data_IF_665940300401
#
_entry.id   IF_665940300401
#
_cell.length_a   1.000
_cell.length_b   1.000
_cell.length_c   1.000
_cell.angle_alpha   90.00
_cell.angle_beta   90.00
_cell.angle_gamma   90.00
#
_symmetry.space_group_name_H-M   'P 1'
#
loop_
_entity.id
_entity.type
_entity.pdbx_description
1 polymer ?
#
# COMPACT_ATOMS: atom_id res chain seq x y z
N UNK A 1 26.23 -27.45 -12.40
CA UNK A 1 24.98 -28.07 -12.76
C UNK A 1 24.11 -27.43 -14.22
N UNK A 2 23.03 -28.51 -14.50
CA UNK A 2 22.60 -28.53 -16.18
C UNK A 2 21.93 -27.65 -16.13
N UNK A 3 22.24 -26.79 -17.66
CA UNK A 3 21.04 -25.44 -17.92
C UNK A 3 19.18 -25.82 -17.85
N UNK A 4 19.00 -27.40 -17.73
CA UNK A 4 17.91 -27.93 -17.46
C UNK A 4 17.45 -27.73 -15.99
N UNK A 5 18.47 -27.87 -15.10
CA UNK A 5 18.02 -28.09 -13.78
C UNK A 5 17.99 -26.16 -13.09
N UNK A 6 18.89 -25.79 -14.03
CA UNK A 6 18.88 -24.15 -13.32
C UNK A 6 17.14 -23.80 -13.71
N UNK A 7 17.20 -24.27 -14.82
CA UNK A 7 15.45 -23.36 -15.53
C UNK A 7 14.83 -24.24 -15.07
N UNK A 8 14.18 -25.44 -14.29
CA UNK A 8 13.78 -25.66 -13.50
C UNK A 8 13.44 -25.26 -12.20
N UNK A 9 14.71 -25.12 -11.66
CA UNK A 9 14.76 -24.29 -10.18
C UNK A 9 14.26 -22.99 -9.88
N UNK A 10 14.54 -22.33 -11.13
CA UNK A 10 13.94 -21.12 -11.61
C UNK A 10 12.60 -20.75 -11.81
N UNK A 11 11.67 -21.91 -12.76
CA UNK A 11 10.60 -22.04 -12.66
C UNK A 11 10.00 -22.44 -11.47
N UNK A 12 10.32 -23.04 -10.74
CA UNK A 12 9.93 -23.43 -9.15
C UNK A 12 10.02 -22.61 -8.29
N UNK A 13 10.73 -21.60 -8.08
CA UNK A 13 11.02 -20.06 -7.44
C UNK A 13 9.92 -19.58 -8.32
N UNK A 14 9.89 -18.74 -9.30
CA UNK A 14 8.83 -18.43 -10.04
C UNK A 14 7.50 -18.83 -9.70
N UNK A 15 7.26 -20.00 -9.74
CA UNK A 15 6.00 -20.37 -8.73
C UNK A 15 5.59 -20.05 -7.63
N UNK A 16 6.90 -20.20 -6.25
CA UNK A 16 6.45 -20.02 -5.23
C UNK A 16 6.43 -18.25 -4.92
N UNK A 17 7.05 -17.49 -5.98
CA UNK A 17 6.96 -16.02 -5.44
C UNK A 17 5.68 -15.82 -6.27
N UNK A 18 4.56 -16.59 -7.15
CA UNK A 18 3.49 -16.00 -7.50
C UNK A 18 2.48 -16.44 -6.43
N UNK A 19 2.65 -17.21 -6.45
CA UNK A 19 1.52 -18.01 -5.12
C UNK A 19 2.19 -17.27 -4.08
N UNK A 20 3.39 -16.59 -3.17
CA UNK A 20 3.36 -15.89 -2.11
C UNK A 20 2.95 -14.42 -1.86
N UNK A 21 2.95 -13.82 -3.92
CA UNK A 21 2.41 -12.57 -3.93
C UNK A 21 0.74 -12.04 -3.56
N UNK A 22 -0.05 -13.78 -4.25
CA UNK A 22 -1.45 -13.80 -4.56
C UNK A 22 -1.42 -13.88 -2.46
N UNK A 23 -1.01 -15.04 -2.25
CA UNK A 23 -1.44 -14.76 -0.80
C UNK A 23 -1.41 -13.94 0.21
N UNK A 24 -0.42 -13.01 -0.22
CA UNK A 24 -0.38 -11.82 0.88
C UNK A 24 -0.77 -11.13 0.43
N UNK A 25 -0.94 -10.23 -1.22
CA UNK A 25 -1.74 -9.55 -1.53
C UNK A 25 -3.33 -9.81 -1.09
N UNK A 26 -4.07 -11.14 -0.52
CA UNK A 26 -4.93 -11.35 0.24
C UNK A 26 -5.56 -11.08 1.32
N UNK A 27 -4.34 -11.52 2.24
CA UNK A 27 -4.06 -11.07 2.97
C UNK A 27 -3.94 -9.33 3.72
N UNK A 28 -2.97 -9.22 2.60
CA UNK A 28 -2.95 -7.67 3.41
C UNK A 28 -4.00 -6.58 2.84
N UNK A 29 -5.06 -6.89 1.90
CA UNK A 29 -6.06 -6.63 1.07
C UNK A 29 -7.24 -6.74 2.96
N UNK A 30 -7.27 -7.96 2.16
CA UNK A 30 -8.29 -8.36 3.90
C UNK A 30 -7.92 -7.55 5.43
N UNK A 31 -6.86 -7.32 5.53
CA UNK A 31 -6.17 -6.45 7.16
C UNK A 31 -6.66 -5.11 6.44
N UNK A 32 -6.05 -4.57 5.57
CA UNK A 32 -6.51 -3.08 4.96
C UNK A 32 -7.77 -2.90 5.16
N UNK A 33 -8.51 -3.16 4.52
CA UNK A 33 -10.67 -3.34 4.78
C UNK A 33 -10.39 -3.56 6.43
N UNK A 34 -10.20 -4.29 6.98
CA UNK A 34 -10.63 -4.76 8.43
C UNK A 34 -10.28 -3.63 9.18
N UNK A 35 -9.46 -2.94 9.40
CA UNK A 35 -8.92 -1.59 9.37
C UNK A 35 -9.87 -0.55 9.23
N UNK A 36 -10.21 -0.12 8.00
CA UNK A 36 -11.08 0.63 8.05
C UNK A 36 -12.54 0.50 8.91
N UNK A 37 -13.04 -1.07 8.97
CA UNK A 37 -13.90 -1.56 9.38
C UNK A 37 -13.98 -1.27 11.26
N UNK A 38 -13.09 -1.41 11.61
CA UNK A 38 -12.39 -1.06 12.94
C UNK A 38 -12.56 0.13 13.49
N UNK A 39 -11.40 1.21 12.88
CA UNK A 39 -11.72 2.45 12.78
C UNK A 39 -13.20 3.15 13.24
N UNK A 40 -13.78 3.23 12.36
CA UNK A 40 -15.33 3.43 12.03
C UNK A 40 -15.87 2.83 13.16
N UNK A 41 -15.95 1.68 13.40
CA UNK A 41 -16.44 0.89 14.25
C UNK A 41 -16.10 1.93 16.01
N UNK A 42 -14.92 1.64 16.16
CA UNK A 42 -14.11 2.60 17.28
C UNK A 42 -14.76 4.33 17.44
N UNK A 43 -14.95 4.75 16.21
CA UNK A 43 -15.56 6.27 15.97
C UNK A 43 -16.88 6.61 16.00
N UNK A 44 -18.05 5.30 16.44
CA UNK A 44 -19.30 5.37 16.15
C UNK A 44 -20.04 5.34 14.79
N UNK A 45 -19.12 4.84 13.61
CA UNK A 45 -19.58 5.15 12.37
C UNK A 45 -20.53 4.14 11.98
N UNK A 46 -19.85 2.82 12.37
CA UNK A 46 -20.13 1.65 12.06
C UNK A 46 -20.59 0.62 13.46
N UNK A 47 -21.91 -0.19 13.19
CA UNK A 47 -22.04 -0.71 14.16
C UNK A 47 -21.01 -2.53 13.94
N UNK A 48 -20.39 -2.69 13.93
CA UNK A 48 -19.53 -3.96 13.39
C UNK A 48 -18.57 -3.18 12.95
N UNK A 49 -17.43 -3.97 13.33
CA UNK A 49 -15.62 -4.15 12.64
C UNK A 49 -15.44 -5.10 11.69
N UNK A 50 -16.75 -6.02 11.47
CA UNK A 50 -16.30 -6.96 10.57
C UNK A 50 -17.33 -7.02 9.42
N UNK A 51 -17.61 -5.37 9.49
CA UNK A 51 -18.82 -5.33 8.10
C UNK A 51 -17.98 -5.37 7.20
N UNK A 52 -16.88 -6.04 6.09
CA UNK A 52 -16.12 -5.95 5.19
C UNK A 52 -17.01 -6.80 3.97
N UNK A 53 -17.10 -6.59 2.84
CA UNK A 53 -17.76 -6.87 1.60
C UNK A 53 -16.26 -7.86 0.84
N UNK A 54 -16.56 -9.50 0.58
CA UNK A 54 -15.18 -9.79 0.54
C UNK A 54 -15.18 -10.13 -1.13
N UNK A 55 -14.19 -9.36 -1.60
CA UNK A 55 -14.05 -9.68 -3.27
C UNK A 55 -12.85 -10.94 -3.76
N UNK A 56 -12.70 -10.50 -4.75
CA UNK A 56 -11.79 -11.52 -5.20
C UNK A 56 -10.38 -11.61 -4.93
N UNK A 57 -10.10 -13.18 -4.57
CA UNK A 57 -8.96 -13.19 -4.05
C UNK A 57 -7.62 -13.00 -4.60
N UNK A 58 -8.20 -13.20 -5.85
CA UNK A 58 -6.76 -12.99 -6.65
C UNK A 58 -6.55 -12.09 -7.60
N UNK A 59 -7.57 -11.70 -8.44
CA UNK A 59 -7.27 -9.97 -8.66
C UNK A 59 -7.31 -8.65 -7.85
N UNK A 60 -7.64 -9.04 -6.35
CA UNK A 60 -8.32 -8.04 -5.30
C UNK A 60 -9.53 -7.27 -5.47
N UNK A 61 -9.92 -7.23 -6.49
CA UNK A 61 -11.25 -6.26 -7.09
C UNK A 61 -12.28 -6.57 -5.95
N UNK A 62 -13.16 -5.31 -5.72
CA UNK A 62 -14.19 -5.80 -4.88
C UNK A 62 -14.37 -5.96 -3.30
N UNK A 63 -13.50 -5.69 -3.23
CA UNK A 63 -12.83 -5.70 -1.12
C UNK A 63 -13.79 -4.34 -0.94
N UNK A 64 -14.79 -4.15 0.38
CA UNK A 64 -15.00 -3.35 0.40
C UNK A 64 -15.37 -3.16 2.26
N UNK A 65 -14.67 -2.01 2.88
CA UNK A 65 -14.89 -2.19 4.24
C UNK A 65 -16.44 -1.63 4.90
N UNK A 66 -17.27 -1.42 3.84
CA UNK A 66 -18.50 -0.89 4.15
C UNK A 66 -18.81 0.31 5.01
N UNK A 67 -17.73 1.19 4.69
CA UNK A 67 -17.63 2.66 5.29
C UNK A 67 -18.63 3.78 4.40
N UNK A 68 -19.57 4.34 4.70
CA UNK A 68 -20.57 4.99 4.50
C UNK A 68 -19.54 6.59 4.00
N UNK A 69 -18.60 6.90 3.41
CA UNK A 69 -17.75 8.23 3.76
C UNK A 69 -18.84 9.15 2.75
N UNK A 70 -19.85 8.90 2.07
CA UNK A 70 -21.25 9.85 1.45
C UNK A 70 -22.12 10.64 2.81
N UNK A 71 -21.93 9.54 3.84
CA UNK A 71 -22.48 10.01 5.24
C UNK A 71 -21.99 11.26 5.90
N UNK A 72 -20.64 10.74 5.98
CA UNK A 72 -19.81 11.17 6.88
C UNK A 72 -19.76 13.02 6.14
N UNK A 73 -19.34 12.78 4.97
CA UNK A 73 -19.13 14.58 4.48
C UNK A 73 -20.72 15.42 4.73
N UNK A 74 -21.30 15.06 4.35
CA UNK A 74 -22.53 15.91 4.69
C UNK A 74 -22.54 16.03 6.25
N UNK A 75 -22.81 15.39 6.93
CA UNK A 75 -22.97 15.25 8.31
C UNK A 75 -21.51 16.38 9.42
N UNK A 76 -20.66 16.62 8.50
CA UNK A 76 -19.43 17.53 9.21
C UNK A 76 -18.52 16.59 9.47
N UNK A 77 -18.42 15.52 9.18
CA UNK A 77 -17.55 14.24 9.85
C UNK A 77 -16.44 14.32 8.94
N UNK A 78 -15.69 14.94 8.27
CA UNK A 78 -15.17 15.29 6.97
C UNK A 78 -13.69 14.50 7.77
N UNK A 79 -13.04 15.09 9.13
CA UNK A 79 -12.09 14.55 9.50
C UNK A 79 -12.14 12.85 10.17
N UNK A 80 -13.58 12.41 10.50
CA UNK A 80 -13.47 11.07 11.02
C UNK A 80 -13.06 10.37 9.78
N UNK A 81 -13.77 10.88 8.90
CA UNK A 81 -13.70 10.37 7.33
C UNK A 81 -12.45 9.98 7.07
N UNK A 82 -11.35 11.26 7.01
CA UNK A 82 -10.13 10.89 7.01
C UNK A 82 -9.13 10.43 7.85
N UNK A 83 -9.43 10.08 8.91
CA UNK A 83 -9.37 8.94 9.77
C UNK A 83 -9.01 7.80 9.54
N UNK A 84 -10.45 7.71 9.52
CA UNK A 84 -10.52 6.06 8.78
C UNK A 84 -9.74 5.60 7.73
N UNK A 85 -9.97 6.60 6.87
CA UNK A 85 -9.35 6.55 5.08
C UNK A 85 -7.89 6.16 5.71
N UNK A 86 -7.01 7.44 6.55
CA UNK A 86 -5.34 6.84 6.68
C UNK A 86 -4.78 5.76 7.24
N UNK A 87 -5.64 5.32 7.94
CA UNK A 87 -4.80 4.23 9.15
C UNK A 87 -4.78 3.10 8.43
N UNK A 88 -5.28 2.66 7.53
CA UNK A 88 -4.47 1.52 6.56
C UNK A 88 -3.32 1.70 5.99
N UNK A 89 -3.15 3.07 5.62
CA UNK A 89 -1.56 3.84 4.83
C UNK A 89 -0.42 3.48 6.17
N UNK A 90 -1.18 3.99 7.72
CA UNK A 90 0.00 4.20 8.68
C UNK A 90 0.18 2.61 8.86
N UNK A 91 -0.72 0.99 8.30
CA UNK A 91 -0.55 0.07 8.95
C UNK A 91 0.75 -0.72 8.08
N UNK A 92 0.50 -0.28 6.10
CA UNK A 92 1.14 -0.52 5.56
C UNK A 92 2.70 0.05 5.90
N UNK A 93 2.75 1.54 5.93
CA UNK A 93 4.05 1.80 6.63
C UNK A 93 4.63 1.07 7.81
N UNK A 94 3.97 1.03 9.24
CA UNK A 94 4.37 0.60 9.93
C UNK A 94 5.24 -1.33 9.84
N UNK A 95 4.70 -2.09 8.47
CA UNK A 95 4.64 -3.31 7.95
C UNK A 95 5.84 -3.16 7.60
N UNK A 96 6.41 -2.39 6.56
CA UNK A 96 7.60 -1.77 5.85
C UNK A 96 8.86 -1.30 6.84
N UNK A 97 8.65 -0.67 7.48
CA UNK A 97 9.58 -0.28 8.57
C UNK A 97 9.69 -1.34 9.20
N UNK A 98 8.69 -2.14 9.98
CA UNK A 98 8.92 -2.98 10.74
C UNK A 98 9.77 -4.47 9.81
N UNK A 99 9.48 -4.69 8.66
CA UNK A 99 10.02 -5.58 8.14
C UNK A 99 11.30 -5.48 7.53
N UNK A 100 11.66 -3.84 7.26
CA UNK A 100 13.02 -3.71 6.77
C UNK A 100 14.07 -3.83 7.95
N UNK A 101 13.47 -3.79 8.88
CA UNK A 101 14.38 -3.83 10.36
C UNK A 101 14.72 -5.04 10.71
N UNK A 102 13.55 -6.30 10.18
CA UNK A 102 14.29 -7.42 10.27
C UNK A 102 14.64 -8.02 9.35
N UNK A 103 14.65 -7.13 7.79
CA UNK A 103 15.70 -7.77 6.96
C UNK A 103 17.03 -7.39 7.08
N UNK A 104 17.33 -5.71 7.51
CA UNK A 104 18.48 -5.44 7.96
C UNK A 104 19.47 -5.93 9.27
N UNK A 105 18.53 -6.08 10.03
CA UNK A 105 19.17 -6.71 11.34
C UNK A 105 19.93 -7.57 11.06
N UNK A 106 19.50 -8.80 10.21
CA UNK A 106 20.09 -9.70 10.28
C UNK A 106 19.61 -11.34 11.19
N UNK A 107 19.07 -11.12 11.95
CA UNK A 107 18.00 -11.87 12.90
C UNK A 107 17.54 -12.93 12.21
N UNK A 108 17.32 -13.12 10.58
CA UNK A 108 16.67 -14.02 10.04
C UNK A 108 16.98 -14.46 9.25
N UNK A 109 18.91 -13.97 8.85
CA UNK A 109 19.46 -13.85 7.61
C UNK A 109 19.45 -16.09 7.66
N UNK A 110 19.83 -16.54 8.38
CA UNK A 110 19.92 -18.11 8.02
C UNK A 110 18.90 -18.63 8.07
N UNK A 111 17.47 -18.14 8.25
CA UNK A 111 15.93 -18.59 7.87
C UNK A 111 16.03 -18.35 6.53
N UNK A 112 15.83 -18.82 5.52
CA UNK A 112 15.77 -18.61 4.39
C UNK A 112 14.20 -18.65 3.98
N UNK A 113 13.03 -19.15 4.64
CA UNK A 113 12.09 -19.36 4.41
C UNK A 113 11.68 -17.74 5.15
N UNK A 114 12.12 -17.54 6.16
CA UNK A 114 11.49 -16.49 7.08
C UNK A 114 11.94 -15.48 6.32
N UNK A 115 13.12 -15.13 6.07
CA UNK A 115 13.78 -14.21 4.91
C UNK A 115 12.69 -13.61 3.54
N UNK A 116 12.68 -15.18 3.21
CA UNK A 116 11.53 -14.59 1.58
C UNK A 116 10.62 -14.39 2.13
N UNK A 117 9.69 -14.72 3.47
CA UNK A 117 8.33 -14.38 3.42
C UNK A 117 8.45 -12.56 3.99
N UNK A 118 9.27 -12.64 5.13
CA UNK A 118 9.23 -11.01 5.00
C UNK A 118 9.98 -9.81 3.96
N UNK A 119 10.71 -10.02 2.85
CA UNK A 119 10.81 -9.96 1.77
C UNK A 119 9.34 -9.45 1.29
N UNK A 120 8.71 -10.38 0.94
CA UNK A 120 7.34 -10.18 -0.54
C UNK A 120 6.47 -9.47 0.82
N UNK A 121 6.29 -9.78 1.96
CA UNK A 121 5.65 -8.75 2.72
C UNK A 121 6.16 -7.78 2.74
N UNK A 122 7.03 -7.11 2.70
CA UNK A 122 7.81 -5.65 2.56
C UNK A 122 6.88 -5.22 1.67
N UNK A 123 7.71 -6.04 0.24
CA UNK A 123 7.18 -5.70 -0.98
C UNK A 123 5.55 -5.71 -1.25
N UNK A 124 5.09 -6.10 -0.76
CA UNK A 124 3.25 -6.10 -0.84
C UNK A 124 2.79 -4.93 -0.01
N UNK A 125 3.20 -4.66 0.93
CA UNK A 125 2.74 -3.39 1.62
C UNK A 125 3.11 -2.68 0.80
N UNK A 126 4.96 -2.31 0.41
CA UNK A 126 4.72 -1.29 -0.81
C UNK A 126 4.19 -0.90 -1.53
N UNK A 127 4.36 -1.81 -2.54
CA UNK A 127 2.87 -2.24 -3.53
C UNK A 127 1.58 -1.35 -3.33
N UNK A 128 0.89 -1.55 -2.28
CA UNK A 128 -0.30 -0.65 -1.85
C UNK A 128 0.43 0.64 -1.61
N UNK A 129 1.41 0.65 -0.61
CA UNK A 129 1.49 2.57 -0.36
C UNK A 129 1.85 3.15 -1.51
N UNK A 130 2.24 2.57 -2.82
CA UNK A 130 2.49 3.32 -3.69
C UNK A 130 1.46 3.23 -4.88
N UNK A 131 0.60 2.25 -4.84
CA UNK A 131 -0.84 2.33 -5.73
C UNK A 131 -1.92 3.71 -5.01
N UNK A 132 -1.60 3.45 -3.85
CA UNK A 132 -2.77 4.32 -2.89
C UNK A 132 -1.96 6.33 -3.45
N UNK A 133 -0.54 6.17 -2.37
CA UNK A 133 -0.15 7.46 -2.31
C UNK A 133 -0.04 8.55 -3.82
N UNK A 134 0.89 7.68 -4.72
CA UNK A 134 1.57 9.01 -5.47
C UNK A 134 0.13 8.25 -7.25
N UNK A 135 0.11 7.23 -7.09
CA UNK A 135 -1.17 6.63 -8.12
C UNK A 135 -2.16 7.53 -7.62
N UNK A 136 -3.00 7.64 -6.65
CA UNK A 136 -4.55 7.91 -6.80
C UNK A 136 -4.19 9.20 -5.78
N UNK A 137 -3.11 10.12 -6.50
CA UNK A 137 -3.17 11.42 -4.98
C UNK A 137 -4.28 12.58 -6.01
N UNK A 138 -4.66 12.46 -6.87
CA UNK A 138 -5.69 13.69 -7.67
C UNK A 138 -7.19 12.15 -7.83
N UNK A 139 -7.27 11.20 -6.97
CA UNK A 139 -8.68 10.17 -6.70
C UNK A 139 -9.41 11.30 -6.13
N UNK A 140 -10.76 11.46 -6.76
CA UNK A 140 -11.94 12.03 -6.04
C UNK A 140 -12.66 10.88 -5.00
N UNK A 141 -12.01 9.57 -5.02
CA UNK A 141 -12.89 8.34 -4.19
C UNK A 141 -11.91 7.70 -3.73
N UNK A 142 -11.81 6.84 -3.13
CA UNK A 142 -10.89 5.51 -1.83
C UNK A 142 -10.39 6.38 -1.15
N UNK A 143 -9.24 6.15 -0.44
CA UNK A 143 -8.49 6.30 0.84
C UNK A 143 -8.11 8.13 0.43
N UNK A 144 -6.92 8.39 -0.55
CA UNK A 144 -6.42 9.08 -0.61
C UNK A 144 -7.63 10.45 -0.66
N UNK A 145 -8.62 10.04 -1.84
CA UNK A 145 -9.76 10.70 -1.79
C UNK A 145 -10.25 11.36 -0.54
N UNK A 146 -10.95 10.14 0.19
CA UNK A 146 -11.26 10.70 1.69
C UNK A 146 -10.39 11.70 2.58
N UNK A 147 -9.04 11.09 2.62
CA UNK A 147 -8.07 12.14 3.24
C UNK A 147 -8.27 13.77 2.59
N UNK A 148 -7.88 13.85 1.22
CA UNK A 148 -7.74 14.77 0.59
C UNK A 148 -8.77 15.58 0.90
N UNK A 149 -10.10 14.95 1.06
CA UNK A 149 -11.62 15.74 0.89
C UNK A 149 -11.68 16.12 2.40
N UNK A 150 -11.72 15.27 3.62
CA UNK A 150 -12.00 15.45 5.00
C UNK A 150 -11.17 16.03 5.64
N UNK A 151 -9.74 16.42 5.52
CA UNK A 151 -8.67 17.43 5.41
C UNK A 151 -9.04 19.11 5.19
N UNK A 152 -9.46 18.85 3.87
CA UNK A 152 -9.15 19.77 3.18
C UNK A 152 -7.99 20.33 2.73
N UNK A 153 -7.04 19.12 2.00
CA UNK A 153 -5.74 19.16 1.77
C UNK A 153 -5.48 19.32 -0.29
N UNK A 154 -4.62 19.33 -0.54
CA UNK A 154 -4.41 19.82 -2.09
C UNK A 154 -3.74 18.60 -2.15
N UNK A 155 -4.15 17.84 -3.85
CA UNK A 155 -3.75 16.13 -3.84
C UNK A 155 -2.51 17.04 -4.19
N UNK A 156 -1.59 18.21 -4.73
CA UNK A 156 -0.66 18.42 -5.06
C UNK A 156 0.38 18.03 -3.73
N UNK A 157 -0.15 18.52 -2.52
CA UNK A 157 0.55 18.39 -1.77
C UNK A 157 0.93 16.47 -0.65
N UNK A 158 0.03 15.90 -0.72
CA UNK A 158 0.06 14.74 -1.01
C UNK A 158 1.34 13.73 -2.31
N UNK A 159 1.11 14.13 -3.33
CA UNK A 159 2.32 13.83 -4.62
C UNK A 159 2.95 14.65 -4.46
N UNK A 160 3.80 15.59 -3.54
CA UNK A 160 4.85 15.95 -3.28
C UNK A 160 5.26 15.36 -2.01
N UNK A 161 4.99 15.19 -1.27
CA UNK A 161 5.13 14.14 0.24
C UNK A 161 5.25 12.51 -0.22
N UNK A 162 4.73 12.25 -0.99
CA UNK A 162 4.75 10.70 -1.28
C UNK A 162 5.93 10.28 -2.44
N UNK A 163 6.27 11.48 -3.90
CA UNK A 163 7.03 11.20 -4.73
C UNK A 163 8.44 11.45 -4.30
N UNK A 164 9.36 10.44 -4.52
CA UNK A 164 11.14 10.62 -3.70
C UNK A 164 11.53 11.63 -4.63
N UNK A 165 12.59 12.80 -3.58
CA UNK A 165 13.10 14.11 -4.46
C UNK A 165 13.81 13.67 -5.68
N UNK A 166 14.35 12.22 -6.17
CA UNK A 166 15.65 12.33 -7.23
C UNK A 166 14.66 12.14 -8.34
N UNK A 167 13.25 11.98 -8.53
CA UNK A 167 12.54 12.25 -9.91
C UNK A 167 12.91 13.91 -10.40
N UNK A 168 13.02 14.85 -9.32
CA UNK A 168 13.33 16.33 -9.43
C UNK A 168 14.65 16.63 -10.32
N UNK A 169 15.81 15.67 -9.64
CA UNK A 169 17.00 16.19 -10.14
C UNK A 169 17.82 15.69 -11.52
N UNK A 170 16.81 15.20 -12.44
CA UNK A 170 17.47 14.77 -13.87
C UNK A 170 16.73 15.79 -14.41
N UNK A 171 15.79 16.63 -13.97
CA UNK A 171 15.57 18.16 -14.74
C UNK A 171 16.19 19.74 -14.87
N UNK A 172 17.15 19.32 -13.78
CA UNK A 172 18.09 20.34 -13.81
C UNK A 172 19.74 20.69 -14.55
N UNK A 173 20.03 19.21 -14.70
CA UNK A 173 20.90 19.36 -15.30
C UNK A 173 21.12 19.23 -16.63
N UNK A 174 20.31 19.77 -17.51
CA UNK A 174 19.94 20.11 -18.95
C UNK A 174 20.40 21.44 -19.51
N UNK A 175 20.20 22.69 -18.24
CA UNK A 175 20.61 23.85 -18.78
C UNK A 175 22.32 24.65 -18.41
N UNK A 176 22.76 23.54 -18.96
CA UNK A 176 24.33 24.16 -18.83
C UNK A 176 24.96 23.16 -19.75
N UNK A 177 25.57 23.30 -20.88
CA UNK A 177 26.71 22.77 -21.99
C UNK A 177 25.89 23.08 -23.40
N UNK A 178 26.59 24.23 -23.54
CA UNK A 178 26.71 24.76 -25.03
C UNK A 178 27.28 23.21 -25.94
N UNK A 179 26.74 23.32 -26.72
CA UNK A 179 26.80 22.54 -28.39
C UNK A 179 27.89 23.42 -29.12
N UNK A 180 29.37 23.11 -28.91
CA UNK A 180 29.96 23.82 -29.76
C UNK A 180 30.36 22.89 -31.31
N UNK A 181 29.92 24.17 -32.27
CA UNK A 181 30.04 23.53 -33.80
C UNK A 181 30.31 22.25 -34.58
#
# INVERSE_FOLDING_TARGET
>A
MNRQQELRSAAVYALIVIATCIAFGAIVVGIHEHIHSTTAYLMDHMASPFAIERGNLVTLDGWDEGVSYSALFPAGKGTDAAIIAVMPLIMHTAFVIGGLYVLLSGIISRKKWLFHLTFWLVVVNLMELFAYMPGRAFSRHGDIGNINHGLGLSPWLLLLLTTPPWSCSRCITCTGGCCPG
#
